data_IF_046114812537
#
_entry.id   IF_046114812537
#
_cell.length_a   1.000
_cell.length_b   1.000
_cell.length_c   1.000
_cell.angle_alpha   90.00
_cell.angle_beta   90.00
_cell.angle_gamma   90.00
#
_symmetry.space_group_name_H-M   'P 1'
#
loop_
_entity.id
_entity.type
_entity.pdbx_description
1 polymer ?
#
# COMPACT_ATOMS: atom_id res chain seq x y z
N UNK A 1 0.97 4.94 15.15
CA UNK A 1 0.09 5.39 13.73
C UNK A 1 0.31 6.78 13.32
N UNK A 2 0.82 7.47 14.83
CA UNK A 2 1.00 9.08 15.12
C UNK A 2 2.33 9.61 13.79
N UNK A 3 3.30 8.51 13.85
CA UNK A 3 4.54 8.56 13.46
C UNK A 3 4.66 8.95 11.94
N UNK A 4 3.72 7.99 11.31
CA UNK A 4 3.55 7.28 10.03
C UNK A 4 2.80 8.77 9.04
N UNK A 5 1.93 8.96 10.33
CA UNK A 5 0.93 10.02 9.36
C UNK A 5 2.01 11.10 8.31
N UNK A 6 2.69 11.96 8.52
CA UNK A 6 3.60 12.16 7.89
C UNK A 6 4.34 12.15 6.48
N UNK A 7 4.64 10.91 6.63
CA UNK A 7 4.96 10.17 6.03
C UNK A 7 4.14 9.62 4.34
N UNK A 8 3.18 8.95 5.15
CA UNK A 8 1.79 8.64 4.17
C UNK A 8 1.28 9.92 3.68
N UNK A 9 1.50 11.24 4.27
CA UNK A 9 0.70 12.53 3.20
C UNK A 9 1.47 12.97 2.44
N UNK A 10 2.91 13.02 2.70
CA UNK A 10 4.02 13.31 1.79
C UNK A 10 4.38 12.38 0.68
N UNK A 11 3.98 11.30 0.60
CA UNK A 11 3.77 10.52 -0.27
C UNK A 11 3.41 10.80 -1.57
N UNK A 12 2.79 11.56 -1.61
CA UNK A 12 2.17 12.91 -2.78
C UNK A 12 3.53 12.77 -3.96
N UNK A 13 4.31 13.26 -3.05
CA UNK A 13 5.56 13.67 -3.85
C UNK A 13 7.17 12.86 -4.08
N UNK A 14 7.13 11.99 -3.68
CA UNK A 14 7.72 10.75 -2.93
C UNK A 14 7.40 9.34 -4.14
N UNK A 15 8.45 8.86 -4.95
CA UNK A 15 8.15 7.53 -5.75
C UNK A 15 7.44 6.82 -4.46
N UNK A 16 7.12 5.80 -4.68
CA UNK A 16 6.65 4.63 -4.47
C UNK A 16 7.66 3.51 -3.09
N UNK A 17 8.77 3.78 -3.82
CA UNK A 17 10.06 3.09 -3.28
C UNK A 17 10.47 4.12 -1.86
N UNK A 18 10.63 5.07 -2.19
CA UNK A 18 11.04 5.97 -1.33
C UNK A 18 9.86 6.30 0.09
N UNK A 19 9.07 6.27 -0.21
CA UNK A 19 7.94 6.08 1.16
C UNK A 19 8.20 4.88 1.83
N UNK A 20 8.10 3.40 0.89
CA UNK A 20 8.35 2.28 1.60
C UNK A 20 9.61 2.17 2.09
N UNK A 21 11.04 2.69 1.82
CA UNK A 21 12.09 3.24 2.77
C UNK A 21 12.10 3.94 4.25
N UNK A 22 10.96 4.80 3.99
CA UNK A 22 10.78 5.71 5.28
C UNK A 22 10.12 4.95 5.92
N UNK A 23 8.90 4.09 5.62
CA UNK A 23 8.42 3.26 6.36
C UNK A 23 8.81 2.17 7.10
N UNK A 24 10.11 1.45 6.60
CA UNK A 24 10.65 0.45 6.88
C UNK A 24 11.48 0.66 8.42
N UNK A 25 11.97 1.96 7.88
CA UNK A 25 13.13 2.39 9.21
C UNK A 25 12.06 2.64 10.48
N UNK A 26 11.30 3.15 10.33
CA UNK A 26 10.01 3.63 11.45
C UNK A 26 9.58 2.33 11.88
N UNK A 27 9.08 1.37 11.16
CA UNK A 27 8.74 0.20 11.68
C UNK A 27 9.55 -0.32 12.20
N UNK A 28 10.69 -0.61 11.40
CA UNK A 28 12.14 -1.58 12.23
C UNK A 28 12.10 -1.12 13.81
N UNK A 29 12.17 0.32 14.04
CA UNK A 29 12.49 0.90 15.27
C UNK A 29 11.17 0.49 16.20
N UNK A 30 9.81 0.55 15.76
CA UNK A 30 9.07 -0.06 16.33
C UNK A 30 8.90 -1.50 16.86
N UNK A 31 9.25 -2.09 16.09
CA UNK A 31 9.78 -3.59 16.34
C UNK A 31 10.58 -3.89 17.29
N UNK A 32 11.35 -3.17 17.24
CA UNK A 32 12.84 -3.11 18.62
C UNK A 32 12.07 -3.09 20.06
N UNK A 33 10.96 -1.72 19.68
CA UNK A 33 10.68 -0.90 20.97
C UNK A 33 9.69 -1.76 21.73
N UNK A 34 8.88 -2.68 20.94
CA UNK A 34 7.68 -3.35 21.06
C UNK A 34 8.02 -4.77 20.96
N UNK A 35 9.10 -5.26 21.39
CA UNK A 35 9.34 -6.68 20.69
C UNK A 35 8.56 -7.57 22.40
N UNK A 36 8.79 -6.90 23.10
CA UNK A 36 8.17 -7.79 24.16
C UNK A 36 6.62 -7.37 24.39
N UNK A 37 6.29 -6.96 23.61
CA UNK A 37 4.37 -7.07 23.30
C UNK A 37 3.88 -8.25 22.65
N UNK A 38 3.17 -8.81 23.15
CA UNK A 38 2.23 -10.26 22.56
C UNK A 38 1.22 -9.72 21.36
N UNK A 39 0.79 -8.49 21.52
CA UNK A 39 -0.17 -7.70 20.86
C UNK A 39 -0.38 -8.01 19.28
N UNK A 40 0.11 -9.16 18.94
CA UNK A 40 0.34 -9.18 17.28
C UNK A 40 -0.88 -8.84 16.52
N UNK A 41 -2.08 -8.20 17.27
CA UNK A 41 -3.10 -8.23 16.22
C UNK A 41 -3.42 -6.68 15.97
N UNK A 42 -2.86 -5.95 17.16
CA UNK A 42 -2.51 -4.44 16.53
C UNK A 42 -1.17 -4.42 15.73
N UNK A 43 -0.29 -5.08 15.60
CA UNK A 43 0.86 -5.26 14.38
C UNK A 43 0.35 -5.63 13.31
N UNK A 44 -0.57 -6.52 13.12
CA UNK A 44 -1.39 -7.12 11.99
C UNK A 44 -1.86 -5.96 11.18
N UNK A 45 -3.02 -4.86 11.80
CA UNK A 45 -3.89 -3.61 12.05
C UNK A 45 -3.53 -2.48 11.12
N UNK A 46 -2.07 -2.76 11.81
CA UNK A 46 -0.76 -1.21 11.16
C UNK A 46 -0.36 -2.31 9.71
N UNK A 47 -0.22 -3.01 9.55
CA UNK A 47 0.44 -3.58 8.66
C UNK A 47 -0.87 -3.47 7.45
N UNK A 48 -1.83 -3.87 7.93
CA UNK A 48 -3.32 -3.96 7.08
C UNK A 48 -3.15 -2.41 6.41
N UNK A 49 -2.98 -1.27 7.61
CA UNK A 49 -3.50 0.08 7.09
C UNK A 49 -2.40 0.60 6.25
N UNK A 50 -1.04 0.20 6.76
CA UNK A 50 -0.23 0.77 5.88
C UNK A 50 -0.31 0.50 4.22
N UNK A 51 -0.91 -0.90 3.96
CA UNK A 51 -0.54 -1.41 2.71
C UNK A 51 -1.72 -1.10 1.92
N UNK A 52 -2.93 -0.36 2.67
CA UNK A 52 -4.13 0.09 2.42
C UNK A 52 -3.80 1.69 1.99
N UNK A 53 -2.85 2.53 2.71
CA UNK A 53 -2.33 3.70 2.26
C UNK A 53 -1.67 3.85 0.66
N UNK A 54 -0.11 2.47 0.76
CA UNK A 54 0.41 2.37 -0.04
C UNK A 54 -0.40 2.06 -1.72
N UNK A 55 -1.08 1.60 -1.73
CA UNK A 55 -2.29 1.20 -2.63
C UNK A 55 -2.85 2.72 -3.16
N UNK A 56 -3.14 3.40 -1.79
CA UNK A 56 -4.01 4.54 -2.15
C UNK A 56 -3.12 5.53 -2.60
N UNK A 57 -1.49 5.61 -2.48
CA UNK A 57 -0.64 6.20 -3.12
C UNK A 57 -0.70 6.18 -4.61
N UNK A 58 -0.53 4.36 -5.06
CA UNK A 58 -0.40 4.09 -6.24
C UNK A 58 -1.56 4.68 -7.14
N UNK A 59 -3.14 4.38 -6.76
CA UNK A 59 -3.85 4.95 -7.11
C UNK A 59 -4.09 6.44 -8.13
N UNK A 60 -3.77 7.03 -7.22
CA UNK A 60 -3.46 8.60 -7.04
C UNK A 60 -2.53 8.84 -8.15
N UNK A 61 -1.35 8.15 -8.16
CA UNK A 61 0.09 8.72 -9.27
C UNK A 61 -0.68 8.19 -10.52
N UNK A 62 -1.44 7.46 -10.59
CA UNK A 62 -2.13 6.82 -11.59
C UNK A 62 -3.37 7.86 -11.93
N UNK A 63 -3.19 9.20 -12.45
CA UNK A 63 -4.24 10.07 -12.71
C UNK A 63 -5.23 10.14 -13.43
N UNK A 64 -5.23 9.19 -14.69
CA UNK A 64 -6.26 9.55 -15.38
C UNK A 64 -6.67 7.81 -15.46
N UNK A 65 -7.90 7.49 -16.33
CA UNK A 65 -8.68 6.31 -16.18
C UNK A 65 -7.84 5.55 -17.54
N UNK A 66 -7.11 5.71 -18.93
CA UNK A 66 -6.39 5.28 -19.11
C UNK A 66 -5.20 4.60 -18.76
N UNK A 67 -4.83 5.55 -18.01
CA UNK A 67 -3.39 4.92 -17.21
C UNK A 67 -3.75 3.66 -16.29
N UNK A 68 -4.70 4.01 -15.45
CA UNK A 68 -5.21 3.10 -14.21
C UNK A 68 -5.91 1.58 -15.08
N UNK A 69 -6.08 1.85 -16.45
CA UNK A 69 -6.44 0.43 -16.95
C UNK A 69 -5.35 -0.28 -17.61
N UNK A 70 -4.11 1.02 -18.08
CA UNK A 70 -3.06 0.00 -18.63
C UNK A 70 -2.18 -0.70 -17.94
N UNK A 71 -1.81 -0.09 -16.84
CA UNK A 71 -1.42 -0.78 -15.29
C UNK A 71 -1.82 -2.06 -14.48
N UNK A 72 -3.32 -1.92 -14.57
CA UNK A 72 -4.02 -3.29 -14.13
C UNK A 72 -4.35 -4.29 -14.64
N UNK A 73 -4.18 -4.01 -16.62
CA UNK A 73 -3.86 -5.24 -17.36
C UNK A 73 -2.61 -5.94 -17.48
N UNK A 74 -1.64 -4.84 -16.86
CA UNK A 74 -0.33 -5.02 -16.85
C UNK A 74 -0.20 -5.92 -15.50
N UNK A 75 -0.70 -5.57 -14.86
CA UNK A 75 -0.69 -6.49 -13.69
C UNK A 75 -1.51 -7.90 -13.52
N UNK A 76 -2.26 -8.16 -14.64
CA UNK A 76 -2.55 -9.50 -14.51
C UNK A 76 -4.77 -9.47 -14.66
N UNK A 77 -5.07 -8.25 -14.91
CA UNK A 77 -6.50 -7.81 -15.10
C UNK A 77 -7.24 -8.12 -16.25
N UNK A 78 -7.99 -9.08 -16.58
CA UNK A 78 -9.00 -8.53 -17.85
C UNK A 78 -8.95 -7.32 -18.30
N UNK A 79 -8.68 -6.94 -19.57
CA UNK A 79 -9.54 -5.41 -20.16
C UNK A 79 -10.61 -5.30 -19.67
N UNK A 80 -11.81 -6.24 -20.14
CA UNK A 80 -12.95 -5.67 -19.25
C UNK A 80 -13.04 -5.31 -17.91
N UNK A 81 -12.22 -6.07 -16.99
CA UNK A 81 -12.53 -5.66 -15.91
C UNK A 81 -11.35 -4.60 -15.35
N UNK A 82 -10.52 -4.25 -15.75
CA UNK A 82 -9.88 -3.37 -15.88
C UNK A 82 -10.67 -1.72 -15.92
N UNK A 83 -10.72 -1.81 -17.26
CA UNK A 83 -11.44 -0.63 -17.48
C UNK A 83 -12.86 -0.13 -17.08
N UNK A 84 -13.25 -1.38 -16.56
CA UNK A 84 -14.69 -0.88 -15.81
C UNK A 84 -13.81 -0.52 -14.03
N UNK A 85 -13.11 -0.91 -13.71
CA UNK A 85 -12.23 -0.44 -12.49
C UNK A 85 -11.79 0.76 -12.81
N UNK A 86 -11.03 1.10 -13.90
CA UNK A 86 -10.32 2.38 -14.25
C UNK A 86 -11.75 3.54 -14.19
N UNK A 87 -12.67 3.49 -14.18
CA UNK A 87 -13.92 4.64 -14.34
C UNK A 87 -14.78 4.91 -13.46
N UNK A 88 -14.91 3.87 -12.02
CA UNK A 88 -15.16 4.14 -11.14
C UNK A 88 -15.20 5.52 -10.71
N UNK A 89 -16.51 5.75 -10.23
CA UNK A 89 -16.43 7.57 -9.52
C UNK A 89 -15.87 7.10 -7.79
N UNK A 90 -15.03 6.18 -7.45
CA UNK A 90 -15.06 6.04 -5.87
C UNK A 90 -13.56 6.86 -5.92
N UNK A 91 -13.41 6.88 -4.66
CA UNK A 91 -11.99 7.83 -4.36
C UNK A 91 -10.74 6.96 -4.40
N UNK A 92 -9.89 7.36 -3.87
CA UNK A 92 -8.69 6.59 -3.96
C UNK A 92 -8.67 5.82 -2.71
N UNK A 93 -9.15 5.88 -1.63
CA UNK A 93 -9.03 5.53 -0.52
C UNK A 93 -10.21 4.03 -0.81
N UNK A 94 -11.09 4.14 -1.10
CA UNK A 94 -12.33 3.04 -1.54
C UNK A 94 -11.45 2.10 -2.54
N UNK A 95 -10.92 2.57 -3.52
CA UNK A 95 -9.77 1.84 -4.48
C UNK A 95 -9.17 0.85 -4.23
N UNK A 96 -8.14 1.48 -2.85
CA UNK A 96 -7.21 1.08 -2.86
C UNK A 96 -7.07 -0.34 -2.06
N UNK A 97 -9.10 -0.51 -1.31
CA UNK A 97 -9.02 -1.63 -1.08
C UNK A 97 -9.99 -2.12 -1.74
N UNK A 98 -10.21 -1.94 -2.73
CA UNK A 98 -11.27 -3.07 -3.81
C UNK A 98 -10.36 -4.12 -4.77
N UNK A 99 -11.18 -4.90 -4.54
CA UNK A 99 -10.35 -5.97 -5.26
C UNK A 99 -9.37 -6.10 -6.46
N UNK A 100 -9.57 -5.10 -7.02
CA UNK A 100 -8.65 -4.88 -8.28
C UNK A 100 -7.46 -4.34 -7.83
N UNK A 101 -7.55 -3.82 -7.01
CA UNK A 101 -5.76 -2.81 -6.55
C UNK A 101 -5.23 -4.25 -5.40
N UNK A 102 -6.12 -5.25 -5.03
CA UNK A 102 -5.77 -6.14 -3.54
C UNK A 102 -5.22 -7.11 -5.09
N UNK A 103 -5.93 -7.73 -6.06
CA UNK A 103 -5.06 -8.42 -6.68
C UNK A 103 -3.93 -7.92 -7.52
N UNK A 104 -3.88 -6.32 -7.69
CA UNK A 104 -2.50 -5.63 -8.83
C UNK A 104 -1.37 -5.76 -7.71
N UNK A 105 -1.51 -5.28 -6.69
CA UNK A 105 -0.75 -4.72 -5.80
C UNK A 105 -1.01 -5.94 -4.07
N UNK A 106 -0.70 -7.34 -3.97
CA UNK A 106 -0.89 -7.78 -2.97
C UNK A 106 0.70 -7.62 -2.40
N UNK A 107 0.14 -8.21 -0.85
CA UNK A 107 1.19 -8.49 -0.17
C UNK A 107 2.86 -8.33 -0.41
N UNK A 108 2.61 -9.66 -1.34
CA UNK A 108 3.89 -9.91 -1.69
C UNK A 108 4.68 -9.08 -2.55
N UNK A 109 4.26 -8.36 -3.19
CA UNK A 109 4.58 -7.03 -3.85
C UNK A 109 5.27 -5.97 -3.10
N UNK A 110 4.81 -5.47 -2.44
CA UNK A 110 5.00 -4.64 -1.20
C UNK A 110 6.51 -5.33 -0.62
N UNK A 111 6.44 -6.93 -0.15
CA UNK A 111 7.46 -7.52 0.50
C UNK A 111 8.45 -7.46 -0.59
N UNK A 112 8.31 -7.58 -1.82
CA UNK A 112 9.61 -7.27 -2.28
C UNK A 112 10.14 -6.20 -2.86
N UNK A 113 9.42 -5.08 -2.27
CA UNK A 113 10.07 -3.81 -2.67
C UNK A 113 10.57 -3.23 -1.47
N UNK A 114 10.97 -3.96 -0.36
CA UNK A 114 11.46 -4.23 0.94
C UNK A 114 10.66 -3.08 2.15
N UNK A 115 9.20 -3.76 2.16
CA UNK A 115 8.13 -3.45 3.08
C UNK A 115 8.70 -4.36 4.35
N UNK A 116 8.80 -3.50 5.38
CA UNK A 116 8.72 -4.45 6.74
C UNK A 116 7.17 -4.54 7.29
N UNK A 117 7.45 -5.94 7.68
CA UNK A 117 6.12 -6.03 8.52
C UNK A 117 6.52 -6.48 10.27
N UNK A 118 5.54 -5.63 10.68
CA UNK A 118 5.45 -5.78 12.28
C UNK A 118 5.69 -7.17 12.63
N UNK A 119 4.87 -7.91 11.81
CA UNK A 119 4.72 -9.25 12.35
C UNK A 119 5.94 -10.39 11.74
N UNK A 120 6.76 -9.72 10.77
CA UNK A 120 8.00 -10.41 10.27
C UNK A 120 8.58 -10.90 11.28
N UNK A 121 9.37 -12.34 11.33
CA UNK A 121 10.33 -12.89 12.20
C UNK A 121 11.68 -12.26 11.86
N UNK A 122 12.05 -11.18 12.09
CA UNK A 122 13.20 -11.29 11.50
C UNK A 122 14.51 -11.93 11.94
#
# INVERSE_FOLDING_TARGET
>A
MYKLKPILRRGRGRSLLGTILALTMILRGWRTYYALDDRKEIFELIDIHIRRHLRKLVWRAWKRPTTRERELRRRGLPSELAWKSSVNGCGPWWNANAPHMLKAFPNSVFRRMGLYSLLSKA
#
